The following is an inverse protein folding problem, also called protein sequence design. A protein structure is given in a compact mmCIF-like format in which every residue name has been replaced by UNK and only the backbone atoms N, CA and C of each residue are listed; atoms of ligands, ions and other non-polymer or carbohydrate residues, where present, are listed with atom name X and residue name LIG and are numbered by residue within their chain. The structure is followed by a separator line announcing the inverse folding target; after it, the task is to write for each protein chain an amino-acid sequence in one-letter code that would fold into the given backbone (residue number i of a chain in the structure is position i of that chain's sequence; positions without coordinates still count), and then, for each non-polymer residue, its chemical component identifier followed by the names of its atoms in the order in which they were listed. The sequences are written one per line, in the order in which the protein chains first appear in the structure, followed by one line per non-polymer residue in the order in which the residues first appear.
data_IF_430862341869
#
_entry.id   IF_430862341869
#
_cell.length_a   1.000
_cell.length_b   1.000
_cell.length_c   1.000
_cell.angle_alpha   90.00
_cell.angle_beta   90.00
_cell.angle_gamma   90.00
#
_symmetry.space_group_name_H-M   'P 1'
#
loop_
_entity.id
_entity.type
_entity.pdbx_description
1 polymer ?
#
# COMPACT_ATOMS: atom_id res chain seq x y z
N UNK A 1 32.79 6.65 10.51
CA UNK A 1 31.97 7.57 11.12
C UNK A 1 31.53 6.72 12.71
N UNK A 2 30.78 5.50 12.57
CA UNK A 2 29.81 4.98 13.13
C UNK A 2 30.56 4.26 14.76
N UNK A 3 31.43 3.83 14.13
CA UNK A 3 32.45 3.40 15.43
C UNK A 3 33.17 4.67 16.53
N UNK A 4 32.55 5.61 15.96
CA UNK A 4 33.48 6.85 17.22
C UNK A 4 31.86 7.52 17.87
N UNK A 5 31.15 6.55 17.55
CA UNK A 5 29.72 7.69 18.16
C UNK A 5 29.36 6.56 19.49
N UNK A 6 29.30 7.03 20.96
CA UNK A 6 29.10 6.46 22.05
C UNK A 6 27.64 5.79 22.31
N UNK A 7 27.05 6.96 21.88
CA UNK A 7 25.37 6.72 22.07
C UNK A 7 24.64 5.51 20.65
N UNK A 8 23.88 4.70 21.27
CA UNK A 8 22.75 4.56 19.97
C UNK A 8 22.22 4.96 19.61
N UNK A 9 21.20 6.10 20.31
CA UNK A 9 20.22 7.01 19.57
C UNK A 9 21.21 7.96 18.52
N UNK A 10 22.77 8.36 18.73
CA UNK A 10 23.05 9.04 17.99
C UNK A 10 23.33 8.47 16.62
N UNK A 11 23.77 6.94 16.89
CA UNK A 11 24.25 6.27 15.74
C UNK A 11 22.96 5.74 14.71
N UNK A 12 22.13 5.67 15.26
CA UNK A 12 20.38 5.70 14.76
C UNK A 12 20.42 6.98 13.71
N UNK A 13 20.31 7.98 14.61
CA UNK A 13 19.96 9.80 13.62
C UNK A 13 21.74 9.93 12.85
N UNK A 14 22.80 9.74 13.18
CA UNK A 14 23.65 9.93 12.03
C UNK A 14 24.06 8.72 10.61
N UNK A 15 23.47 7.64 11.41
CA UNK A 15 23.00 6.92 10.19
C UNK A 15 21.71 7.69 8.87
N UNK A 16 20.95 7.80 9.73
CA UNK A 16 19.49 8.39 8.62
C UNK A 16 19.93 9.85 7.80
N UNK A 17 21.00 10.58 8.27
CA UNK A 17 21.49 11.44 7.76
C UNK A 17 22.67 11.06 6.64
N UNK A 18 23.23 10.40 6.97
CA UNK A 18 24.05 9.64 5.87
C UNK A 18 23.33 8.76 5.18
N UNK A 19 22.38 8.25 4.60
CA UNK A 19 21.97 7.62 4.02
C UNK A 19 20.67 8.99 3.00
N UNK A 20 20.26 9.86 3.64
CA UNK A 20 19.70 10.84 3.26
C UNK A 20 20.96 11.45 2.21
N UNK A 21 22.46 12.24 2.98
CA UNK A 21 23.76 12.54 2.09
C UNK A 21 23.71 11.69 1.10
N UNK A 22 23.71 9.89 0.72
CA UNK A 22 24.14 9.47 0.30
C UNK A 22 22.68 9.47 -0.68
N UNK A 23 22.19 9.34 -0.99
CA UNK A 23 20.66 9.10 -1.34
C UNK A 23 20.49 10.81 -2.56
N UNK A 24 21.10 11.75 -2.17
CA UNK A 24 21.27 13.28 -2.73
C UNK A 24 22.63 13.18 -3.94
N UNK A 25 24.10 12.23 -2.75
CA UNK A 25 24.53 12.29 -3.57
C UNK A 25 24.63 11.21 -4.78
N UNK A 26 23.79 10.58 -5.11
CA UNK A 26 23.32 9.47 -5.94
C UNK A 26 22.44 10.00 -7.09
N UNK A 27 21.57 10.70 -6.57
CA UNK A 27 20.87 11.82 -7.02
C UNK A 27 21.32 12.99 -8.26
N UNK A 28 22.43 13.58 -7.94
CA UNK A 28 23.14 14.15 -8.01
C UNK A 28 24.28 14.07 -9.70
N UNK A 29 24.78 12.78 -9.06
CA UNK A 29 25.51 12.08 -9.90
C UNK A 29 24.52 11.39 -10.84
N UNK A 30 23.10 10.69 -11.00
CA UNK A 30 22.56 10.46 -11.95
C UNK A 30 22.13 11.46 -12.90
N UNK A 31 22.01 12.67 -12.35
CA UNK A 31 21.75 13.99 -13.07
C UNK A 31 22.68 14.63 -14.01
N UNK A 32 23.73 14.42 -13.75
CA UNK A 32 25.67 14.54 -14.59
C UNK A 32 25.91 13.73 -15.35
N UNK A 33 25.34 12.14 -15.08
CA UNK A 33 25.02 11.18 -15.95
C UNK A 33 24.59 11.66 -16.86
N UNK A 34 23.10 11.71 -16.86
CA UNK A 34 21.85 12.27 -17.93
C UNK A 34 22.39 13.50 -18.57
N UNK A 35 23.10 14.08 -18.02
CA UNK A 35 23.66 15.53 -18.79
C UNK A 35 24.72 15.41 -19.64
N UNK A 36 25.69 14.36 -19.19
CA UNK A 36 26.78 13.86 -20.04
C UNK A 36 26.41 12.83 -21.27
N UNK A 37 24.99 12.18 -21.38
CA UNK A 37 24.93 10.79 -22.40
C UNK A 37 25.35 10.26 -22.14
N UNK A 38 25.58 9.59 -20.70
CA UNK A 38 26.75 8.42 -20.30
C UNK A 38 25.82 7.64 -20.02
N UNK A 39 24.51 7.50 -19.86
CA UNK A 39 23.50 6.20 -19.12
C UNK A 39 22.79 5.79 -21.17
N UNK A 40 23.35 6.33 -22.03
CA UNK A 40 22.51 6.19 -23.19
C UNK A 40 21.23 6.62 -23.37
N UNK A 41 20.45 6.68 -24.20
CA UNK A 41 19.12 6.24 -25.13
C UNK A 41 18.12 5.45 -23.92
N UNK A 42 18.06 5.81 -22.40
CA UNK A 42 16.63 4.80 -22.47
C UNK A 42 16.20 4.64 -23.30
N UNK A 43 14.87 3.12 -23.63
CA UNK A 43 14.35 3.03 -24.81
C UNK A 43 13.15 3.54 -24.52
N UNK A 44 12.86 4.85 -23.62
CA UNK A 44 11.53 5.06 -23.89
C UNK A 44 11.13 5.45 -25.27
N UNK A 45 10.01 5.42 -25.41
CA UNK A 45 9.28 5.72 -26.49
C UNK A 45 7.75 6.75 -25.46
N UNK A 46 8.33 8.31 -26.14
CA UNK A 46 7.21 8.92 -25.56
C UNK A 46 5.81 8.79 -26.36
N UNK A 47 4.46 8.78 -25.20
CA UNK A 47 3.63 8.46 -25.65
C UNK A 47 2.86 9.66 -25.05
N UNK A 48 1.73 9.86 -25.98
CA UNK A 48 0.84 11.34 -25.71
C UNK A 48 -0.09 10.75 -24.69
N UNK A 49 -0.58 9.63 -24.75
CA UNK A 49 -1.15 9.17 -23.49
C UNK A 49 -1.20 8.24 -23.29
N UNK A 50 -1.82 7.12 -22.26
CA UNK A 50 -1.92 6.21 -21.96
C UNK A 50 -3.23 5.65 -22.32
N UNK A 51 -3.68 4.55 -22.98
CA UNK A 51 -4.81 3.68 -23.51
C UNK A 51 -5.28 3.68 -22.16
N UNK A 52 -6.46 3.82 -21.68
CA UNK A 52 -7.26 3.68 -20.32
C UNK A 52 -8.45 2.79 -20.58
N UNK A 53 -8.87 3.13 -22.01
CA UNK A 53 -10.43 2.56 -22.17
C UNK A 53 -10.28 1.02 -22.39
N UNK A 54 -9.36 0.50 -23.42
CA UNK A 54 -8.79 -0.61 -24.02
C UNK A 54 -8.39 -1.36 -22.86
N UNK A 55 -7.60 -0.96 -21.96
CA UNK A 55 -6.74 -1.91 -20.60
C UNK A 55 -7.35 -2.58 -20.29
N UNK A 56 -6.38 -4.06 -20.11
CA UNK A 56 -6.33 -4.81 -18.88
C UNK A 56 -5.68 -4.67 -17.62
N UNK A 57 -6.58 -4.32 -16.80
CA UNK A 57 -5.66 -3.75 -15.32
C UNK A 57 -5.62 -5.00 -14.33
N UNK A 58 -4.65 -5.68 -13.89
CA UNK A 58 -4.66 -6.31 -12.72
C UNK A 58 -4.11 -6.02 -11.67
N UNK A 59 -4.67 -5.84 -9.95
CA UNK A 59 -4.41 -5.29 -9.14
C UNK A 59 -4.30 -6.32 -8.05
N UNK A 60 -3.46 -6.13 -7.34
CA UNK A 60 -3.24 -7.21 -5.52
C UNK A 60 -4.44 -7.21 -4.85
N UNK A 61 -5.38 -8.44 -4.08
CA UNK A 61 -5.87 -8.08 -3.40
C UNK A 61 -6.97 -9.07 -3.63
N UNK A 62 -8.15 -8.86 -2.78
CA UNK A 62 -9.65 -9.08 -2.97
C UNK A 62 -10.33 -7.97 -3.57
N UNK A 63 -11.50 -8.41 -4.21
CA UNK A 63 -12.71 -7.78 -4.23
C UNK A 63 -12.92 -6.55 -2.53
N UNK A 64 -12.92 -5.22 -2.99
CA UNK A 64 -13.27 -4.37 -1.60
C UNK A 64 -11.69 -3.52 -1.51
N UNK A 65 -10.77 -4.56 -1.77
CA UNK A 65 -9.31 -4.18 -1.57
C UNK A 65 -9.05 -2.67 -1.71
N UNK A 66 -8.01 -1.71 -1.23
CA UNK A 66 -7.43 -0.53 -1.53
C UNK A 66 -6.79 -0.27 -2.72
N UNK A 67 -5.85 -1.37 -3.17
CA UNK A 67 -5.55 -1.74 -4.77
C UNK A 67 -6.86 -1.50 -5.72
N UNK A 68 -7.89 -1.96 -5.59
CA UNK A 68 -9.50 -2.06 -6.65
C UNK A 68 -10.03 -0.88 -5.94
N UNK A 69 -9.52 0.02 -5.21
CA UNK A 69 -9.90 1.54 -5.43
C UNK A 69 -9.69 2.52 -5.66
N UNK A 70 -7.65 1.71 -6.17
CA UNK A 70 -7.52 2.76 -6.32
C UNK A 70 -7.14 2.53 -8.35
N UNK A 71 -7.75 1.26 -8.42
CA UNK A 71 -7.53 1.27 -10.04
C UNK A 71 -8.70 1.86 -10.18
N UNK A 72 -9.88 1.75 -9.36
CA UNK A 72 -11.03 2.13 -10.10
C UNK A 72 -11.20 3.90 -10.06
N UNK A 73 -10.38 4.48 -8.89
CA UNK A 73 -10.03 6.01 -8.92
C UNK A 73 -9.28 6.29 -10.44
N UNK A 74 -8.31 5.45 -10.80
CA UNK A 74 -7.11 5.90 -12.18
C UNK A 74 -8.05 5.34 -13.09
N UNK A 75 -8.53 4.20 -13.53
CA UNK A 75 -8.56 4.07 -14.91
C UNK A 75 -10.35 3.91 -15.19
N UNK A 76 -11.38 4.14 -14.18
CA UNK A 76 -12.73 3.62 -13.65
C UNK A 76 -12.88 2.70 -13.52
N UNK A 77 -14.22 2.96 -12.88
CA UNK A 77 -14.91 1.55 -12.52
C UNK A 77 -15.27 0.46 -13.18
N UNK A 78 -15.61 0.87 -14.84
CA UNK A 78 -15.77 -0.20 -15.63
C UNK A 78 -14.42 -0.63 -16.64
N UNK A 79 -13.46 -0.38 -16.07
CA UNK A 79 -12.29 -0.64 -16.93
C UNK A 79 -12.28 -2.78 -16.85
N UNK A 80 -11.46 -3.25 -17.69
CA UNK A 80 -11.32 -4.02 -17.78
C UNK A 80 -10.51 -4.48 -16.48
N UNK A 81 -10.78 -5.12 -15.59
CA UNK A 81 -9.58 -5.64 -14.73
C UNK A 81 -10.05 -6.95 -14.24
N UNK A 82 -8.80 -7.76 -13.08
CA UNK A 82 -8.77 -9.14 -12.08
C UNK A 82 -8.17 -8.66 -11.12
N UNK A 83 -8.39 -9.46 -10.21
CA UNK A 83 -7.35 -9.61 -9.50
C UNK A 83 -6.07 -10.76 -8.90
N UNK A 84 -5.02 -10.62 -8.46
CA UNK A 84 -4.15 -11.54 -7.89
C UNK A 84 -3.97 -11.39 -6.49
N UNK A 85 -3.60 -12.63 -6.20
CA UNK A 85 -3.05 -12.32 -4.50
C UNK A 85 -1.56 -11.68 -4.26
N UNK A 86 -0.46 -11.93 -5.34
CA UNK A 86 0.65 -11.39 -4.19
C UNK A 86 0.98 -10.40 -5.94
N UNK A 87 1.70 -9.39 -5.29
CA UNK A 87 2.53 -8.54 -6.19
C UNK A 87 3.45 -8.94 -7.52
N UNK A 88 4.09 -9.97 -6.83
CA UNK A 88 4.77 -10.91 -7.97
C UNK A 88 4.01 -10.90 -9.04
N UNK A 89 3.18 -11.98 -8.75
CA UNK A 89 1.43 -12.49 -9.85
C UNK A 89 1.14 -10.86 -10.43
N UNK A 90 1.00 -10.20 -10.20
CA UNK A 90 0.60 -8.88 -11.13
C UNK A 90 1.87 -8.25 -11.69
N UNK A 91 3.25 -8.38 -11.55
CA UNK A 91 3.93 -8.36 -12.38
C UNK A 91 4.48 -8.91 -13.14
N UNK A 92 3.99 -10.51 -13.13
CA UNK A 92 4.34 -11.19 -14.24
C UNK A 92 3.05 -11.51 -15.20
N UNK A 93 1.93 -11.12 -15.01
CA UNK A 93 0.54 -10.52 -15.73
C UNK A 93 1.20 -10.13 -17.00
N UNK A 94 2.09 -8.26 -16.29
CA UNK A 94 2.58 -7.78 -17.27
C UNK A 94 3.48 -8.22 -18.15
N UNK A 95 4.35 -8.86 -17.40
CA UNK A 95 5.79 -9.26 -18.11
C UNK A 95 4.96 -10.93 -19.56
N UNK A 96 3.56 -11.23 -19.04
CA UNK A 96 3.16 -12.32 -19.82
C UNK A 96 2.33 -11.69 -20.67
N UNK A 97 2.20 -10.52 -21.06
CA UNK A 97 1.13 -10.16 -21.70
C UNK A 97 0.03 -10.39 -21.13
N UNK A 98 -0.75 -10.37 -19.86
CA UNK A 98 -2.14 -11.06 -19.65
C UNK A 98 -2.77 -9.70 -19.24
N UNK A 99 -1.86 -8.43 -18.67
CA UNK A 99 -2.43 -7.15 -18.49
C UNK A 99 -1.29 -6.62 -19.42
N UNK A 100 -2.26 -4.95 -18.97
CA UNK A 100 -1.13 -3.78 -19.94
C UNK A 100 -0.65 -3.04 -18.79
N UNK A 101 -1.33 -3.00 -17.44
CA UNK A 101 -1.07 -1.89 -15.95
C UNK A 101 -1.38 -2.99 -15.03
N UNK A 102 -0.57 -2.85 -14.24
CA UNK A 102 -0.57 -3.38 -12.90
C UNK A 102 -0.85 -1.81 -11.84
N UNK A 103 -1.60 -1.98 -10.61
CA UNK A 103 -2.30 -1.54 -9.49
C UNK A 103 -1.36 -1.66 -8.43
N UNK A 104 -0.84 -1.20 -8.23
CA UNK A 104 0.54 -1.81 -6.46
C UNK A 104 0.76 -0.63 -5.47
N UNK A 105 0.45 -0.97 -4.50
CA UNK A 105 0.80 0.06 -3.07
C UNK A 105 2.40 -0.14 -3.22
N UNK A 106 3.07 1.72 -3.46
CA UNK A 106 4.28 1.71 -3.32
C UNK A 106 4.32 2.13 -1.73
N UNK A 107 3.78 3.13 -1.42
CA UNK A 107 3.79 3.57 0.33
C UNK A 107 2.71 3.69 0.73
N UNK A 108 2.80 3.51 1.96
CA UNK A 108 1.25 3.74 3.22
C UNK A 108 2.17 5.09 4.13
N UNK A 109 1.11 5.85 4.43
CA UNK A 109 1.92 7.24 5.50
C UNK A 109 2.01 6.43 6.51
N UNK A 110 1.56 5.55 7.13
CA UNK A 110 1.63 5.03 8.83
C UNK A 110 2.65 3.87 8.78
N UNK A 111 2.67 3.25 7.58
CA UNK A 111 3.74 1.75 7.89
C UNK A 111 4.56 2.04 6.76
N UNK A 112 4.47 3.01 5.93
CA UNK A 112 6.20 3.78 5.08
C UNK A 112 6.10 2.66 3.73
N UNK A 113 7.38 2.66 3.22
CA UNK A 113 7.61 2.24 1.90
C UNK A 113 7.09 0.50 2.01
N UNK A 114 6.55 0.27 0.96
CA UNK A 114 6.25 -1.44 0.35
C UNK A 114 7.41 -2.27 -0.36
N UNK A 115 8.53 -2.28 0.30
CA UNK A 115 9.82 -2.69 -0.24
C UNK A 115 9.83 -3.82 -0.84
N UNK A 116 8.60 -4.83 -0.98
CA UNK A 116 8.58 -5.76 -2.05
C UNK A 116 8.22 -5.50 -2.98
N UNK A 117 7.69 -4.44 -3.46
CA UNK A 117 7.44 -3.66 -4.89
C UNK A 117 8.71 -2.74 -5.28
N UNK A 118 9.54 -2.31 -4.65
CA UNK A 118 10.64 -1.80 -4.97
C UNK A 118 11.83 -2.92 -5.17
N UNK A 119 11.61 -4.42 -4.76
CA UNK A 119 12.53 -5.41 -5.23
C UNK A 119 12.00 -6.03 -6.65
N UNK A 120 10.70 -5.97 -6.65
CA UNK A 120 10.24 -6.52 -8.13
C UNK A 120 10.94 -5.54 -9.09
N UNK A 121 10.32 -4.52 -8.92
CA UNK A 121 10.88 -2.83 -9.99
C UNK A 121 12.35 -3.08 -10.53
N UNK A 122 12.89 -4.49 -9.40
CA UNK A 122 14.45 -4.32 -9.78
C UNK A 122 14.60 -5.24 -10.61
N UNK A 123 13.56 -6.74 -10.39
CA UNK A 123 13.89 -7.96 -11.07
C UNK A 123 12.77 -7.80 -12.22
N UNK A 124 11.80 -7.20 -12.79
CA UNK A 124 10.81 -7.01 -13.31
C UNK A 124 11.38 -5.78 -14.08
N UNK A 125 11.10 -5.60 -16.13
CA UNK A 125 11.60 -4.38 -16.35
C UNK A 125 10.17 -3.71 -16.61
N UNK A 126 9.61 -3.79 -15.34
CA UNK A 126 8.34 -2.54 -15.83
C UNK A 126 8.25 -1.38 -14.97
N UNK A 127 7.38 -0.33 -15.71
CA UNK A 127 7.52 1.14 -15.73
C UNK A 127 6.59 1.44 -15.38
N UNK A 128 6.46 2.51 -14.17
CA UNK A 128 5.99 3.38 -13.09
C UNK A 128 5.39 4.11 -14.22
N UNK A 129 4.12 4.08 -14.85
CA UNK A 129 3.71 5.35 -15.61
C UNK A 129 2.77 6.28 -14.95
N UNK A 130 2.23 5.98 -13.51
CA UNK A 130 1.04 6.88 -13.33
C UNK A 130 1.27 6.77 -11.59
N UNK A 131 0.61 7.45 -10.85
CA UNK A 131 0.22 7.01 -9.57
C UNK A 131 -0.95 7.49 -9.09
N UNK A 132 -1.61 7.34 -8.02
CA UNK A 132 -3.01 7.70 -7.51
C UNK A 132 -3.11 7.75 -6.30
N UNK A 133 -3.33 8.40 -4.99
CA UNK A 133 -3.54 8.59 -3.74
C UNK A 133 -4.92 7.94 -3.30
N UNK A 134 -5.03 7.19 -2.24
CA UNK A 134 -6.23 6.84 -1.62
C UNK A 134 -5.85 6.70 -0.13
N UNK A 135 -7.12 8.07 0.22
CA UNK A 135 -6.98 8.20 1.45
C UNK A 135 -7.98 6.77 2.36
N UNK A 136 -6.98 6.17 3.44
CA UNK A 136 -7.87 5.20 4.07
C UNK A 136 -8.55 6.03 5.18
N UNK A 137 -9.78 5.22 5.05
CA UNK A 137 -10.19 5.72 6.12
C UNK A 137 -11.23 4.79 7.20
N UNK A 138 -10.39 4.39 8.32
CA UNK A 138 -11.00 3.26 9.07
C UNK A 138 -12.31 3.35 9.64
N UNK A 139 -12.91 2.77 9.64
CA UNK A 139 -14.78 3.27 9.67
C UNK A 139 -15.23 1.87 11.15
N UNK A 140 -15.41 2.14 12.15
CA UNK A 140 -16.16 1.21 13.26
C UNK A 140 -17.21 0.77 12.21
N UNK A 141 -17.79 -0.18 12.14
CA UNK A 141 -18.76 -1.30 11.86
C UNK A 141 -19.45 -2.10 12.85
N UNK A 142 -20.47 -2.50 12.40
CA UNK A 142 -21.31 -3.38 13.25
C UNK A 142 -22.50 -4.25 12.88
N UNK A 143 -23.25 -4.94 13.00
CA UNK A 143 -24.69 -5.05 12.52
C UNK A 143 -25.57 -3.94 12.96
N UNK A 144 -26.84 -3.79 12.10
CA UNK A 144 -27.70 -2.91 11.54
C UNK A 144 -28.20 -3.18 12.81
N UNK A 145 -28.37 -2.04 13.94
CA UNK A 145 -29.03 -2.04 14.64
C UNK A 145 -27.76 -2.14 16.18
N UNK A 146 -26.89 -1.92 15.72
CA UNK A 146 -25.81 -2.16 16.79
C UNK A 146 -26.02 -0.41 17.44
N UNK A 147 -25.79 -0.46 18.51
CA UNK A 147 -25.28 0.27 19.80
C UNK A 147 -23.87 0.11 20.27
N UNK A 148 -23.34 1.17 19.94
CA UNK A 148 -21.93 1.41 20.08
C UNK A 148 -21.41 1.20 22.09
N UNK A 149 -22.98 1.90 22.92
CA UNK A 149 -22.45 1.25 24.07
C UNK A 149 -22.59 -0.17 24.21
N UNK A 150 -23.12 -0.73 23.65
CA UNK A 150 -23.09 -2.06 23.83
C UNK A 150 -21.58 -3.24 23.25
N UNK A 151 -20.88 -2.73 22.40
CA UNK A 151 -19.62 -3.38 21.75
C UNK A 151 -19.05 -4.19 23.14
N UNK A 152 -18.37 -4.75 23.06
CA UNK A 152 -17.76 -5.72 24.07
C UNK A 152 -16.32 -6.07 22.90
N UNK A 153 -16.48 -6.06 21.81
CA UNK A 153 -15.35 -6.87 20.55
C UNK A 153 -15.16 -5.79 19.34
N UNK A 154 -13.58 -5.31 19.06
CA UNK A 154 -13.51 -5.12 17.93
C UNK A 154 -12.56 -6.04 17.20
N UNK A 155 -12.63 -6.14 16.19
CA UNK A 155 -11.95 -7.31 15.10
C UNK A 155 -11.39 -6.27 14.31
N UNK A 156 -10.24 -6.39 13.59
CA UNK A 156 -9.45 -5.81 12.53
C UNK A 156 -7.94 -6.24 12.52
N UNK A 157 -7.32 -5.79 11.27
CA UNK A 157 -6.03 -5.97 11.00
C UNK A 157 -5.31 -4.96 12.46
N UNK A 158 -4.25 -5.99 12.54
CA UNK A 158 -3.32 -5.16 13.63
C UNK A 158 -3.02 -3.80 13.24
N UNK A 159 -2.58 -3.84 11.75
CA UNK A 159 -2.23 -2.02 11.62
C UNK A 159 -3.50 -0.59 11.64
N UNK A 160 -4.44 -1.50 11.51
CA UNK A 160 -5.73 -0.80 11.68
C UNK A 160 -6.58 -0.27 12.82
N UNK A 161 -6.25 -1.37 13.73
CA UNK A 161 -6.14 -1.22 15.09
C UNK A 161 -5.25 -0.35 15.92
N UNK A 162 -3.73 -0.01 15.42
CA UNK A 162 -2.88 0.91 15.29
C UNK A 162 -3.23 2.26 15.38
N UNK A 163 -3.75 2.23 13.93
CA UNK A 163 -4.31 3.76 13.44
C UNK A 163 -5.66 4.12 14.19
N UNK A 164 -6.34 2.96 14.33
CA UNK A 164 -7.89 3.62 15.01
C UNK A 164 -6.74 3.93 16.59
N UNK A 165 -6.10 3.76 17.22
CA UNK A 165 -5.79 3.73 18.66
C UNK A 165 -6.02 4.73 19.69
N UNK A 166 -5.97 5.99 19.19
CA UNK A 166 -6.56 7.16 19.91
C UNK A 166 -8.52 6.61 20.14
N UNK A 167 -9.11 6.58 19.21
CA UNK A 167 -10.62 6.35 19.23
C UNK A 167 -10.57 4.91 20.02
N UNK A 168 -10.10 3.78 19.97
CA UNK A 168 -10.20 2.57 20.90
C UNK A 168 -9.76 2.58 22.33
N UNK A 169 -8.61 3.36 22.63
CA UNK A 169 -8.63 4.07 23.59
C UNK A 169 -9.48 4.79 24.46
N UNK A 170 -10.29 5.46 23.96
CA UNK A 170 -11.72 5.90 24.70
C UNK A 170 -12.82 5.02 24.88
N UNK A 171 -12.58 3.68 24.48
CA UNK A 171 -13.23 2.29 24.80
C UNK A 171 -12.58 1.46 25.37
N UNK A 172 -11.87 1.46 26.30
CA UNK A 172 -10.88 0.98 27.04
C UNK A 172 -11.32 -0.58 27.41
N UNK A 173 -12.30 -0.69 27.61
CA UNK A 173 -13.30 -1.91 28.01
C UNK A 173 -13.63 -2.88 26.68
N UNK A 174 -13.40 -2.41 25.33
CA UNK A 174 -13.23 -3.19 24.76
C UNK A 174 -12.21 -3.98 23.90
N UNK A 175 -12.76 -5.35 23.86
CA UNK A 175 -11.37 -6.42 23.63
C UNK A 175 -11.21 -6.54 22.38
N UNK A 176 -9.88 -5.59 22.10
CA UNK A 176 -9.33 -5.99 20.53
C UNK A 176 -8.57 -6.94 20.34
N UNK A 177 -9.40 -7.46 18.98
CA UNK A 177 -9.37 -8.94 18.50
C UNK A 177 -7.75 -8.88 16.88
N UNK A 178 -7.34 -9.21 17.08
CA UNK A 178 -6.31 -8.77 15.72
C UNK A 178 -6.63 -10.39 14.70
N UNK A 179 -7.60 -9.81 13.54
CA UNK A 179 -7.17 -10.87 12.23
C UNK A 179 -6.73 -10.75 10.95
N UNK A 180 -6.27 -11.82 10.18
CA UNK A 180 -5.88 -11.53 8.91
C UNK A 180 -5.84 -10.45 8.00
N UNK A 181 -7.03 -9.64 7.49
CA UNK A 181 -7.11 -8.30 7.15
C UNK A 181 -8.88 -7.69 7.69
N UNK A 182 -8.84 -6.81 7.01
CA UNK A 182 -10.15 -5.72 7.16
C UNK A 182 -11.23 -6.59 6.88
N UNK A 183 -11.36 -7.20 5.93
CA UNK A 183 -12.49 -7.75 5.12
C UNK A 183 -13.40 -9.21 5.77
N UNK A 184 -11.86 -9.88 6.59
CA UNK A 184 -12.32 -10.96 7.51
C UNK A 184 -12.83 -10.11 8.48
N UNK A 185 -12.35 -9.54 9.33
CA UNK A 185 -12.77 -8.73 9.85
C UNK A 185 -14.55 -8.43 10.14
N UNK A 186 -14.75 -7.79 9.16
CA UNK A 186 -16.34 -7.22 8.71
C UNK A 186 -17.04 -8.88 8.32
N UNK A 187 -16.28 -9.94 7.79
CA UNK A 187 -17.01 -10.74 7.82
C UNK A 187 -17.60 -11.46 9.15
N UNK A 188 -16.28 -11.53 9.77
CA UNK A 188 -16.64 -12.39 11.50
C UNK A 188 -17.29 -11.74 11.92
N UNK A 189 -18.01 -10.41 11.95
CA UNK A 189 -19.33 -10.10 12.62
C UNK A 189 -20.68 -10.58 12.09
N UNK A 190 -20.61 -10.88 10.09
CA UNK A 190 -21.96 -11.23 10.25
C UNK A 190 -21.84 -13.02 10.31
N UNK A 191 -20.85 -13.09 10.36
CA UNK A 191 -21.12 -15.11 10.58
C UNK A 191 -21.42 -14.70 12.27
N UNK A 192 -20.63 -14.03 12.95
CA UNK A 192 -20.86 -14.44 14.53
C UNK A 192 -22.63 -13.83 14.87
N UNK A 193 -23.28 -12.95 14.30
CA UNK A 193 -24.01 -12.50 14.48
C UNK A 193 -24.73 -11.31 15.84
N UNK A 194 -23.40 -11.25 16.52
CA UNK A 194 -23.50 -10.97 18.20
C UNK A 194 -23.42 -9.44 17.66
N UNK A 195 -24.24 -8.85 17.98
CA UNK A 195 -24.25 -7.00 17.90
C UNK A 195 -23.59 -6.45 19.01
N UNK A 196 -22.96 -6.89 19.64
CA UNK A 196 -21.25 -6.07 20.79
C UNK A 196 -20.27 -6.92 19.84
N UNK A 197 -20.08 -7.27 18.70
CA UNK A 197 -18.93 -7.13 18.18
C UNK A 197 -18.99 -6.30 17.02
N UNK A 198 -17.93 -5.55 17.18
CA UNK A 198 -18.01 -4.61 15.69
C UNK A 198 -16.45 -4.75 14.77
N UNK A 199 -15.88 -3.92 14.06
CA UNK A 199 -14.83 -4.24 12.55
C UNK A 199 -14.52 -2.50 12.90
N UNK A 200 -13.07 -2.58 12.73
CA UNK A 200 -12.40 -1.55 12.22
C UNK A 200 -11.88 -2.16 10.54
N UNK A 201 -12.63 -1.50 9.91
CA UNK A 201 -12.83 -1.48 8.38
C UNK A 201 -12.35 -0.52 7.60
#
# INVERSE_FOLDING_TARGET
VMNKVSSDINKKGIGEVYEQLLAISRKLQYKQLVEAGALGRLPFIGIDSLDKDTARVVFQGTEGAYSQAAMEHYFGKDCNNYHVHTFREAMEAIEEGAADYAVLPIENSTAGAVNEIYDLLVEFENYIVGETIIPIKNTLSGLPGTDISEIERVYSKAEALMQASHFLGEHGDWQQISVANTALAAKKILEDQDKRHAAVC
#
